data_IF_592563229416
#
_entry.id   IF_592563229416
#
_cell.length_a   1.000
_cell.length_b   1.000
_cell.length_c   1.000
_cell.angle_alpha   90.00
_cell.angle_beta   90.00
_cell.angle_gamma   90.00
#
_symmetry.space_group_name_H-M   'P 1'
#
loop_
_entity.id
_entity.type
_entity.pdbx_description
1 polymer ?
#
# COMPACT_ATOMS: atom_id res chain seq x y z
N UNK A 1 -2.01 -11.71 5.01
CA UNK A 1 -1.60 -10.34 4.90
C UNK A 1 -2.09 -9.76 3.74
N UNK A 2 -2.96 -9.34 3.64
CA UNK A 2 -3.76 -8.15 2.82
C UNK A 2 -3.52 -6.82 3.11
N UNK A 3 -3.53 -5.56 2.14
CA UNK A 3 -3.13 -4.51 1.78
C UNK A 3 -4.07 -3.69 1.23
N UNK A 4 -4.83 -2.93 2.30
CA UNK A 4 -5.53 -1.96 1.54
C UNK A 4 -5.20 -0.63 1.92
N UNK A 5 -5.47 0.17 0.23
CA UNK A 5 -4.78 1.74 0.42
C UNK A 5 -5.99 2.22 1.34
N UNK A 6 -5.77 3.37 1.74
CA UNK A 6 -6.29 3.90 2.42
C UNK A 6 -5.73 5.97 2.29
N UNK A 7 -4.85 5.74 1.59
CA UNK A 7 -4.82 7.34 0.31
C UNK A 7 -4.50 6.83 -0.89
N UNK A 8 -5.27 7.53 -1.80
CA UNK A 8 -4.87 7.33 -3.09
C UNK A 8 -3.50 7.68 -3.42
N UNK A 9 -2.53 6.42 -4.18
CA UNK A 9 -1.23 6.89 -4.41
C UNK A 9 -1.29 6.88 -5.89
N UNK A 10 -0.10 6.99 -6.40
CA UNK A 10 0.38 6.20 -7.86
C UNK A 10 1.56 5.51 -7.25
N UNK A 11 2.30 4.25 -7.42
CA UNK A 11 3.05 3.93 -6.93
C UNK A 11 4.14 3.90 -8.36
N UNK A 12 5.30 4.21 -7.32
CA UNK A 12 6.66 4.78 -8.38
C UNK A 12 7.51 3.89 -9.39
N UNK A 13 7.53 2.67 -8.64
CA UNK A 13 7.77 1.28 -9.33
C UNK A 13 7.22 0.91 -10.55
N UNK A 14 5.90 0.52 -10.40
CA UNK A 14 4.99 0.20 -11.09
C UNK A 14 3.90 1.08 -11.82
N UNK A 15 4.11 2.47 -11.57
CA UNK A 15 3.31 3.17 -12.34
C UNK A 15 1.58 3.12 -12.15
N UNK A 16 0.88 2.10 -11.46
CA UNK A 16 -0.51 2.13 -11.10
C UNK A 16 -0.85 3.11 -10.23
N UNK A 17 -2.07 3.50 -10.74
CA UNK A 17 -2.22 4.36 -9.21
C UNK A 17 -3.72 3.31 -8.54
N UNK A 18 -3.43 3.93 -7.07
CA UNK A 18 -4.55 3.19 -6.15
C UNK A 18 -5.42 4.07 -5.42
N UNK A 19 -6.56 3.77 -5.46
CA UNK A 19 -7.50 4.54 -4.95
C UNK A 19 -7.75 3.87 -3.15
N UNK A 20 -8.53 4.62 -2.43
CA UNK A 20 -8.80 4.54 -1.12
C UNK A 20 -9.70 3.26 -1.41
N UNK A 21 -9.19 2.15 -0.77
CA UNK A 21 -10.33 0.95 -0.53
C UNK A 21 -9.89 -0.40 -1.40
N UNK A 22 -8.62 0.33 -1.95
CA UNK A 22 -7.90 -0.88 -3.18
C UNK A 22 -7.20 -1.73 -2.26
N UNK A 23 -7.37 -2.88 -3.14
CA UNK A 23 -6.03 -4.05 -2.69
C UNK A 23 -4.62 -3.43 -3.21
N UNK A 24 -3.80 -3.30 -2.71
CA UNK A 24 -2.56 -3.58 -2.56
C UNK A 24 -1.41 -4.69 -2.37
N UNK A 25 -1.02 -5.32 -3.46
CA UNK A 25 -0.21 -4.47 -4.35
C UNK A 25 -1.40 -5.18 -5.42
N UNK A 26 -1.97 -4.50 -6.18
CA UNK A 26 -3.02 -5.01 -7.52
C UNK A 26 -2.97 -6.54 -7.94
N UNK A 27 -1.42 -6.63 -8.30
CA UNK A 27 -0.59 -7.64 -8.77
C UNK A 27 0.05 -8.35 -8.57
N UNK A 28 0.24 -9.59 -8.38
CA UNK A 28 1.76 -10.39 -7.24
C UNK A 28 1.78 -9.88 -5.91
N UNK A 29 3.14 -9.71 -5.53
CA UNK A 29 3.49 -9.51 -4.44
C UNK A 29 4.50 -8.15 -4.24
N UNK A 30 3.98 -7.52 -3.37
CA UNK A 30 5.52 -6.39 -3.28
C UNK A 30 6.54 -6.60 -2.20
N UNK A 31 7.62 -6.07 -2.37
CA UNK A 31 8.71 -6.49 -1.44
C UNK A 31 8.25 -5.77 0.00
N UNK A 32 8.93 -6.75 0.83
CA UNK A 32 8.71 -6.32 2.30
C UNK A 32 8.94 -4.79 2.56
N UNK A 33 10.27 -4.50 2.22
CA UNK A 33 10.66 -2.66 2.59
C UNK A 33 9.87 -1.91 1.80
N UNK A 34 9.00 -2.43 0.67
CA UNK A 34 7.57 -1.31 -0.14
C UNK A 34 6.76 -1.61 0.86
N UNK A 35 6.64 -2.83 1.35
CA UNK A 35 5.04 -2.63 2.21
C UNK A 35 5.75 -1.68 3.55
N UNK A 36 6.64 -2.08 3.97
CA UNK A 36 6.86 -1.38 5.23
C UNK A 36 6.83 0.24 5.03
N UNK A 37 7.81 0.87 4.09
CA UNK A 37 7.50 2.00 3.34
C UNK A 37 5.98 2.73 3.14
N UNK A 38 5.23 1.89 2.36
CA UNK A 38 3.98 2.54 2.44
C UNK A 38 2.69 2.75 3.36
N UNK A 39 3.48 1.31 4.57
CA UNK A 39 2.54 1.51 5.63
C UNK A 39 3.24 2.32 6.78
N UNK A 40 4.36 3.22 6.63
CA UNK A 40 4.87 3.95 7.72
C UNK A 40 4.70 5.08 7.08
N UNK A 41 4.95 6.39 8.02
CA UNK A 41 5.52 7.66 7.48
C UNK A 41 6.44 8.21 6.84
N UNK A 42 7.45 6.81 6.76
CA UNK A 42 8.44 6.65 6.19
C UNK A 42 8.74 6.75 4.23
N UNK A 43 7.70 7.68 4.08
CA UNK A 43 7.82 7.59 2.33
C UNK A 43 7.22 9.18 1.90
N UNK A 44 7.54 9.26 0.84
CA UNK A 44 7.53 10.63 0.14
C UNK A 44 6.45 11.63 0.91
N UNK A 45 5.16 11.09 1.72
CA UNK A 45 3.60 11.81 1.62
C UNK A 45 4.06 11.72 3.32
N UNK A 46 5.20 11.18 3.86
CA UNK A 46 5.27 11.39 5.36
C UNK A 46 3.71 10.98 5.89
N UNK A 47 2.80 10.23 5.35
CA UNK A 47 1.75 9.67 6.06
C UNK A 47 1.96 8.24 5.68
N UNK A 48 1.41 6.93 5.83
CA UNK A 48 0.97 5.69 5.57
C UNK A 48 0.03 5.57 4.52
N UNK A 49 -0.09 5.15 3.20
CA UNK A 49 -0.84 5.43 2.68
C UNK A 49 -1.49 3.87 1.93
N UNK A 50 -0.75 2.62 2.40
CA UNK A 50 -1.46 1.54 2.66
C UNK A 50 -1.97 0.91 4.56
N UNK A 51 -2.62 0.16 4.60
CA UNK A 51 -2.94 -0.48 5.64
C UNK A 51 -2.93 -2.02 5.87
N UNK A 52 -2.52 -2.82 6.88
CA UNK A 52 -2.95 -4.16 6.76
C UNK A 52 -3.83 -4.83 7.51
N UNK A 53 -4.97 -5.31 6.13
CA UNK A 53 -6.04 -6.11 7.24
C UNK A 53 -5.40 -7.84 7.26
N UNK A 54 -6.02 -8.03 8.73
CA UNK A 54 -6.24 -9.09 8.82
C UNK A 54 -7.52 -9.62 8.14
N UNK A 55 -7.30 -10.82 7.44
CA UNK A 55 -8.64 -11.52 7.09
C UNK A 55 -8.78 -12.52 8.23
N UNK A 56 -9.59 -11.74 9.11
CA UNK A 56 -10.54 -12.12 10.43
C UNK A 56 -11.67 -12.02 10.48
N UNK A 57 -12.46 -12.67 9.77
CA UNK A 57 -13.89 -12.51 9.80
C UNK A 57 -14.64 -12.15 8.19
#
# INVERSE_FOLDING_TARGET
MKYITIVAFTDKLTGDVYYVGDKYPAKGRAKKARLDELSSSSNQRKEPLIKEVSEDE
#
